data_IF_943270758912
#
_entry.id   IF_943270758912
#
_cell.length_a   1.000
_cell.length_b   1.000
_cell.length_c   1.000
_cell.angle_alpha   90.00
_cell.angle_beta   90.00
_cell.angle_gamma   90.00
#
_symmetry.space_group_name_H-M   'P 1'
#
loop_
_entity.id
_entity.type
_entity.pdbx_description
1 polymer ?
#
# COMPACT_ATOMS: atom_id res chain seq x y z
N UNK A 1 -11.48 -15.24 -2.67
CA UNK A 1 -11.03 -14.92 -3.75
C UNK A 1 -10.64 -13.61 -3.02
N UNK A 2 -9.44 -13.04 -3.10
CA UNK A 2 -9.57 -11.66 -2.55
C UNK A 2 -8.73 -11.05 -3.52
N UNK A 3 -9.24 -9.08 -3.64
CA UNK A 3 -8.58 -8.67 -4.86
C UNK A 3 -6.55 -8.78 -5.13
N UNK A 4 -6.59 -9.55 -3.96
CA UNK A 4 -4.65 -9.46 -3.81
C UNK A 4 -4.68 -10.42 -4.67
N UNK A 5 -5.21 -11.71 -5.14
CA UNK A 5 -4.99 -12.68 -5.53
C UNK A 5 -4.87 -12.49 -7.52
N UNK A 6 -5.83 -11.73 -7.71
CA UNK A 6 -5.98 -10.76 -8.67
C UNK A 6 -4.17 -10.20 -9.17
N UNK A 7 -3.54 -9.49 -8.25
CA UNK A 7 -2.37 -9.09 -8.04
C UNK A 7 -1.07 -9.96 -8.39
N UNK A 8 -1.29 -10.58 -7.93
CA UNK A 8 -0.37 -12.26 -7.77
C UNK A 8 -0.16 -12.64 -8.95
N UNK A 9 -1.51 -13.06 -9.72
CA UNK A 9 -1.83 -13.51 -10.91
C UNK A 9 -1.13 -12.12 -11.67
N UNK A 10 -1.09 -11.30 -11.70
CA UNK A 10 -0.80 -10.30 -13.13
C UNK A 10 0.64 -10.47 -12.51
N UNK A 11 1.33 -10.56 -11.59
CA UNK A 11 2.51 -10.77 -11.18
C UNK A 11 3.52 -11.99 -11.41
N UNK A 12 2.62 -12.94 -11.66
CA UNK A 12 3.89 -14.38 -12.31
C UNK A 12 3.92 -14.01 -13.80
N UNK A 13 5.07 -15.17 -13.94
CA UNK A 13 5.36 -15.20 -15.45
C UNK A 13 4.49 -15.95 -16.37
N UNK A 14 3.95 -14.95 -17.71
CA UNK A 14 3.62 -15.80 -18.52
C UNK A 14 4.49 -16.35 -19.48
N UNK A 15 3.66 -17.52 -20.52
CA UNK A 15 4.06 -18.02 -21.44
C UNK A 15 6.02 -18.41 -21.45
N UNK A 16 6.10 -19.22 -20.65
CA UNK A 16 7.34 -19.61 -20.53
C UNK A 16 8.50 -18.27 -20.38
N UNK A 17 8.25 -17.01 -19.84
CA UNK A 17 9.19 -16.15 -19.85
C UNK A 17 9.51 -16.03 -18.04
N UNK A 18 10.77 -15.01 -17.49
CA UNK A 18 11.10 -14.60 -16.54
C UNK A 18 9.42 -13.96 -15.95
N UNK A 19 9.24 -13.74 -14.99
CA UNK A 19 8.77 -13.37 -14.08
C UNK A 19 9.37 -11.65 -14.06
N UNK A 20 7.97 -10.50 -13.94
CA UNK A 20 8.64 -9.36 -13.76
C UNK A 20 8.90 -9.00 -12.49
N UNK A 21 9.69 -7.91 -12.33
CA UNK A 21 10.51 -7.14 -11.74
C UNK A 21 9.60 -6.39 -10.19
N UNK A 22 8.76 -6.06 -11.28
CA UNK A 22 7.50 -5.03 -10.13
C UNK A 22 6.80 -6.34 -9.41
N UNK A 23 5.77 -6.32 -8.51
CA UNK A 23 5.49 -7.23 -7.48
C UNK A 23 4.02 -6.97 -7.38
N UNK A 24 3.07 -7.27 -6.81
CA UNK A 24 1.79 -7.34 -6.55
C UNK A 24 1.37 -5.87 -6.11
N UNK A 25 2.08 -5.52 -5.15
CA UNK A 25 1.88 -4.57 -4.62
C UNK A 25 2.13 -3.07 -5.12
N UNK A 26 3.04 -3.29 -6.27
CA UNK A 26 3.62 -2.54 -6.97
C UNK A 26 2.32 -2.44 -8.22
N UNK A 27 1.91 -3.47 -8.52
CA UNK A 27 0.74 -3.32 -9.32
C UNK A 27 -0.70 -2.86 -8.90
N UNK A 28 -0.80 -3.19 -7.56
CA UNK A 28 -1.85 -2.75 -6.68
C UNK A 28 -1.93 -0.80 -6.36
N UNK A 29 -0.55 -0.40 -6.07
CA UNK A 29 -0.65 1.23 -5.91
C UNK A 29 -0.58 1.52 -7.21
N UNK A 30 -0.34 1.22 -8.05
CA UNK A 30 -0.33 1.70 -9.86
C UNK A 30 -1.89 1.62 -10.11
N UNK A 31 -2.35 0.75 -9.75
CA UNK A 31 -3.92 0.66 -9.98
C UNK A 31 -4.63 2.23 -9.23
N UNK A 32 -4.32 2.30 -7.77
CA UNK A 32 -4.93 2.77 -7.16
C UNK A 32 -4.61 4.35 -7.43
N UNK A 33 -3.25 4.33 -8.41
CA UNK A 33 -2.53 6.23 -8.50
C UNK A 33 -3.96 5.91 -10.09
N UNK A 34 -3.73 5.20 -10.87
CA UNK A 34 -4.92 5.68 -12.27
C UNK A 34 -6.49 5.94 -11.58
N UNK A 35 -7.00 4.92 -10.52
CA UNK A 35 -8.01 5.26 -10.55
C UNK A 35 -8.16 6.67 -9.75
N UNK A 36 -7.29 6.74 -8.89
CA UNK A 36 -8.15 8.50 -8.47
C UNK A 36 -7.39 9.24 -9.34
N UNK A 37 -6.49 9.56 -10.09
CA UNK A 37 -5.55 10.09 -10.78
C UNK A 37 -6.16 10.33 -12.68
N UNK A 38 -6.84 9.48 -13.32
CA UNK A 38 -6.83 9.24 -14.24
C UNK A 38 -7.53 10.45 -15.32
N UNK A 39 -7.08 10.32 -16.55
CA UNK A 39 -6.00 9.66 -17.41
C UNK A 39 -4.26 9.85 -16.79
N UNK A 40 -3.98 8.91 -16.18
CA UNK A 40 -3.04 9.12 -15.66
C UNK A 40 -1.75 8.92 -16.86
N UNK A 41 -0.83 9.62 -16.85
CA UNK A 41 0.22 9.47 -17.89
C UNK A 41 1.35 8.51 -17.65
N UNK A 42 2.15 7.90 -18.32
CA UNK A 42 3.33 7.10 -18.17
C UNK A 42 4.31 7.42 -17.32
N UNK A 43 5.05 9.24 -17.94
CA UNK A 43 5.84 9.51 -17.47
C UNK A 43 5.70 9.88 -15.96
N UNK A 44 4.22 10.33 -15.77
CA UNK A 44 3.65 10.45 -14.39
C UNK A 44 3.78 9.32 -13.38
N UNK A 45 3.19 8.25 -14.06
CA UNK A 45 3.37 7.04 -13.09
C UNK A 45 4.83 6.71 -12.85
N UNK A 46 5.61 6.64 -13.84
CA UNK A 46 7.18 6.41 -13.44
C UNK A 46 7.85 7.05 -12.39
N UNK A 47 7.59 8.09 -12.28
CA UNK A 47 7.82 9.65 -10.92
C UNK A 47 7.53 9.01 -9.63
N UNK A 48 6.00 8.68 -10.09
CA UNK A 48 5.34 8.23 -8.26
C UNK A 48 5.44 6.54 -8.10
N UNK A 49 6.37 5.62 -8.72
CA UNK A 49 6.90 4.55 -8.66
C UNK A 49 8.29 4.56 -8.08
N UNK A 50 8.66 3.53 -7.21
CA UNK A 50 10.07 3.43 -7.14
C UNK A 50 10.61 2.19 -7.77
N UNK A 51 10.28 1.77 -8.54
CA UNK A 51 10.50 0.41 -10.11
C UNK A 51 11.27 1.18 -11.30
N UNK A 52 12.01 1.33 -11.78
CA UNK A 52 12.56 1.47 -13.02
C UNK A 52 11.63 1.66 -14.34
N UNK A 53 11.68 2.49 -15.34
CA UNK A 53 10.83 3.09 -16.15
C UNK A 53 10.22 1.68 -17.04
N UNK A 54 11.53 0.77 -17.34
CA UNK A 54 11.21 -0.67 -17.83
C UNK A 54 10.50 -1.54 -17.10
N UNK A 55 10.29 -1.46 -15.99
CA UNK A 55 9.40 -2.53 -15.06
C UNK A 55 8.02 -1.76 -15.13
N UNK A 56 7.85 -0.22 -15.24
CA UNK A 56 6.70 0.31 -15.24
C UNK A 56 5.92 0.28 -16.16
N UNK A 57 6.63 -0.02 -17.65
CA UNK A 57 5.79 -0.29 -19.21
C UNK A 57 5.57 -1.66 -19.03
N UNK A 58 5.94 -2.36 -18.09
CA UNK A 58 5.82 -3.70 -18.35
C UNK A 58 4.38 -4.07 -17.55
N UNK A 59 4.55 -3.41 -16.09
CA UNK A 59 3.28 -3.20 -15.23
C UNK A 59 2.39 -2.63 -16.09
N UNK A 60 2.39 -1.33 -16.79
CA UNK A 60 1.10 -0.84 -17.74
C UNK A 60 0.58 -2.25 -19.00
N UNK A 61 1.94 -2.44 -19.28
CA UNK A 61 1.47 -4.03 -20.42
C UNK A 61 0.37 -5.00 -19.66
N UNK A 62 0.96 -5.11 -18.08
CA UNK A 62 0.49 -6.33 -17.77
C UNK A 62 -1.59 -5.91 -17.57
N UNK A 63 -1.10 -4.53 -16.94
CA UNK A 63 -2.67 -4.36 -16.45
C UNK A 63 -3.41 -4.42 -17.81
N UNK A 64 -3.10 -3.63 -18.88
CA UNK A 64 -3.78 -3.76 -20.05
C UNK A 64 -4.38 -5.14 -20.70
N UNK A 65 -3.14 -6.19 -20.85
CA UNK A 65 -3.52 -7.44 -20.92
C UNK A 65 -4.49 -7.81 -20.06
N UNK A 66 -4.31 -7.47 -18.84
CA UNK A 66 -5.72 -8.33 -17.97
C UNK A 66 -6.97 -7.33 -17.94
N UNK A 67 -7.03 -6.42 -19.30
CA UNK A 67 -8.37 -5.73 -19.16
C UNK A 67 -8.58 -4.87 -17.83
N UNK A 68 -7.74 -4.39 -16.98
CA UNK A 68 -7.54 -3.77 -16.20
C UNK A 68 -7.80 -2.25 -16.01
N UNK A 69 -7.09 -1.72 -17.22
CA UNK A 69 -6.65 -0.52 -17.41
C UNK A 69 -6.96 -0.35 -19.57
N UNK A 70 -7.35 0.78 -19.99
CA UNK A 70 -7.04 1.11 -21.14
C UNK A 70 -6.30 2.70 -21.40
N UNK A 71 -6.40 2.60 -22.65
CA UNK A 71 -5.45 3.96 -23.03
C UNK A 71 -6.61 5.35 -22.98
N UNK A 72 -6.22 5.82 -22.68
CA UNK A 72 -7.09 7.27 -22.90
C UNK A 72 -6.63 8.13 -23.94
N UNK A 73 -6.33 7.77 -25.36
CA UNK A 73 -6.02 8.30 -26.12
C UNK A 73 -4.02 8.72 -26.11
N UNK A 74 -3.83 10.51 -26.08
CA UNK A 74 -2.73 10.70 -25.63
C UNK A 74 -2.27 11.04 -24.66
N UNK A 75 -3.70 11.22 -23.63
CA UNK A 75 -3.70 11.44 -22.27
C UNK A 75 -3.32 10.93 -21.17
N UNK A 76 -3.33 9.72 -21.38
CA UNK A 76 -3.00 8.35 -20.29
C UNK A 76 -3.58 7.12 -20.54
N UNK A 77 -3.42 6.59 -19.58
CA UNK A 77 -4.42 5.10 -18.80
C UNK A 77 -5.44 5.70 -17.89
N UNK A 78 -6.49 4.80 -18.01
CA UNK A 78 -7.85 4.71 -17.13
C UNK A 78 -8.15 3.67 -16.68
N UNK A 79 -9.04 3.65 -16.06
CA UNK A 79 -9.72 1.94 -15.61
C UNK A 79 -10.51 1.97 -16.87
N UNK A 80 -11.01 0.48 -17.15
CA UNK A 80 -11.76 -0.04 -17.83
C UNK A 80 -12.99 -0.28 -16.41
N UNK A 81 -14.14 -0.89 -17.13
CA UNK A 81 -15.23 -1.34 -16.05
C UNK A 81 -14.67 -2.56 -15.15
N UNK A 82 -13.51 -3.57 -15.34
CA UNK A 82 -12.99 -4.54 -15.01
C UNK A 82 -12.28 -3.86 -13.64
N UNK A 83 -11.34 -2.96 -14.13
CA UNK A 83 -10.60 -2.37 -13.38
C UNK A 83 -11.32 -1.41 -12.28
N UNK A 84 -12.63 -0.75 -12.48
CA UNK A 84 -13.21 0.12 -11.78
C UNK A 84 -13.51 -0.95 -10.46
N UNK A 85 -14.07 -2.25 -11.05
CA UNK A 85 -14.66 -2.99 -9.86
C UNK A 85 -13.62 -3.16 -8.66
N UNK A 86 -12.33 -3.69 -9.45
CA UNK A 86 -11.26 -3.89 -8.71
C UNK A 86 -11.07 -3.11 -7.93
N UNK A 87 -10.67 -1.63 -8.44
CA UNK A 87 -10.29 -0.08 -7.69
C UNK A 87 -11.43 -0.20 -6.33
N UNK A 88 -12.70 -0.26 -6.65
CA UNK A 88 -13.66 -0.12 -5.85
C UNK A 88 -13.72 -1.46 -4.34
N UNK A 89 -12.86 -2.60 -4.90
CA UNK A 89 -12.75 -3.41 -3.89
C UNK A 89 -12.09 -3.45 -3.28
N UNK A 90 -10.73 -2.27 -3.48
CA UNK A 90 -9.40 -2.40 -2.53
C UNK A 90 -10.03 -1.15 -1.69
N UNK A 91 -10.75 -0.04 -2.43
CA UNK A 91 -10.73 1.01 -1.66
C UNK A 91 -11.87 1.12 -0.52
N UNK A 92 -12.89 -0.72 -0.58
CA UNK A 92 -13.43 -0.46 0.21
C UNK A 92 -12.48 -0.96 1.18
N UNK A 93 -11.77 -2.46 0.92
CA UNK A 93 -11.14 -2.51 2.14
C UNK A 93 -9.61 -1.90 2.84
N UNK A 94 -9.62 -0.65 2.11
CA UNK A 94 -8.19 0.15 2.09
C UNK A 94 -8.88 1.55 1.68
N UNK A 95 -9.86 2.46 2.18
CA UNK A 95 -10.40 3.85 1.78
C UNK A 95 -9.47 4.65 1.90
N UNK A 96 -8.33 5.03 2.56
CA UNK A 96 -7.55 6.17 3.08
C UNK A 96 -6.09 5.66 2.57
N UNK A 97 -5.02 6.25 2.32
CA UNK A 97 -3.77 6.10 2.53
C UNK A 97 -3.33 7.20 2.40
N UNK A 98 -2.30 7.79 3.05
CA UNK A 98 -1.77 9.40 3.04
C UNK A 98 -0.29 9.36 3.61
N UNK A 99 0.46 10.41 3.64
CA UNK A 99 1.88 10.38 3.89
C UNK A 99 1.62 10.78 5.04
N UNK A 100 2.16 10.81 5.88
CA UNK A 100 1.75 11.22 7.35
C UNK A 100 2.95 11.60 8.10
N UNK A 101 3.81 12.75 9.05
CA UNK A 101 4.84 13.21 9.47
C UNK A 101 4.89 12.46 11.33
N UNK A 102 5.38 11.47 10.74
CA UNK A 102 5.20 11.00 12.05
C UNK A 102 6.67 9.79 12.52
N UNK A 103 7.35 10.81 12.59
CA UNK A 103 8.97 10.47 12.64
C UNK A 103 9.25 9.72 13.34
N UNK A 104 8.87 9.56 14.93
CA UNK A 104 9.63 9.24 16.04
C UNK A 104 8.59 7.99 16.50
N UNK A 105 7.55 7.35 15.37
CA UNK A 105 6.62 6.19 15.55
C UNK A 105 7.46 5.31 14.73
N UNK A 106 7.75 6.10 13.28
CA UNK A 106 8.52 4.88 12.00
C UNK A 106 10.33 4.92 12.32
N UNK A 107 10.88 4.08 11.43
CA UNK A 107 11.88 3.96 11.64
C UNK A 107 12.82 4.35 10.78
N UNK A 108 12.00 5.27 9.44
CA UNK A 108 12.88 5.81 8.57
C UNK A 108 11.92 7.37 8.03
N UNK A 109 12.86 8.08 7.32
CA UNK A 109 12.49 9.50 7.29
C UNK A 109 11.01 9.63 6.34
N UNK A 110 10.31 8.71 5.83
CA UNK A 110 9.44 8.67 4.68
C UNK A 110 8.23 7.96 5.36
N UNK A 111 7.14 8.20 5.99
CA UNK A 111 5.54 7.20 5.81
C UNK A 111 4.49 7.50 5.86
N UNK A 112 4.31 6.32 5.27
CA UNK A 112 2.63 6.29 4.32
C UNK A 112 1.96 5.25 5.12
N UNK A 113 0.67 5.75 5.78
CA UNK A 113 0.04 5.20 6.63
C UNK A 113 -1.39 5.05 5.94
N UNK A 114 -1.43 3.09 5.71
CA UNK A 114 -2.83 3.35 5.37
C UNK A 114 -4.09 2.78 6.46
N UNK A 115 -5.74 3.10 6.38
CA UNK A 115 -6.46 2.50 7.16
C UNK A 115 -7.09 1.10 6.29
N UNK A 116 -6.98 0.05 7.00
CA UNK A 116 -7.32 -1.26 6.94
C UNK A 116 -8.90 -1.79 7.29
N UNK A 117 -9.62 -1.70 6.84
CA UNK A 117 -11.07 -1.82 7.06
C UNK A 117 -11.27 -3.17 7.51
N UNK A 118 -11.86 -3.62 8.88
CA UNK A 118 -12.41 -4.25 9.57
C UNK A 118 -11.31 -6.08 9.60
N UNK A 119 -10.01 -5.47 9.95
CA UNK A 119 -8.49 -7.12 9.40
C UNK A 119 -8.16 -6.46 11.07
N UNK A 120 -8.54 -5.36 11.88
CA UNK A 120 -7.62 -5.61 13.33
C UNK A 120 -7.38 -6.96 13.72
N UNK A 121 -8.54 -7.75 13.64
CA UNK A 121 -8.86 -9.00 14.45
C UNK A 121 -7.44 -10.00 14.06
N UNK A 122 -6.93 -9.49 12.55
CA UNK A 122 -5.97 -10.68 12.10
C UNK A 122 -4.42 -10.43 12.33
N UNK A 123 -4.58 -9.08 13.15
CA UNK A 123 -3.17 -8.68 13.65
C UNK A 123 -3.03 -9.47 15.10
N UNK A 124 -1.61 -9.81 15.39
CA UNK A 124 -1.09 -10.74 16.45
C UNK A 124 -0.24 -9.62 16.90
N UNK A 125 0.90 -9.47 16.20
CA UNK A 125 1.91 -8.51 16.69
C UNK A 125 2.82 -7.57 15.71
N UNK A 126 1.95 -7.66 14.82
CA UNK A 126 2.47 -6.67 13.96
C UNK A 126 4.33 -6.97 12.99
N UNK A 127 4.16 -8.11 13.56
CA UNK A 127 5.67 -8.94 12.69
C UNK A 127 5.59 -9.15 11.33
N UNK A 128 4.89 -10.06 11.01
CA UNK A 128 4.44 -9.92 9.61
C UNK A 128 4.25 -8.82 8.69
N UNK A 129 3.93 -7.74 8.79
CA UNK A 129 3.40 -6.64 8.31
C UNK A 129 4.88 -5.86 8.13
N UNK A 130 5.47 -5.73 9.53
CA UNK A 130 6.92 -5.11 9.36
C UNK A 130 8.05 -6.32 8.58
N UNK A 131 8.35 -7.39 8.65
CA UNK A 131 9.15 -8.34 7.66
C UNK A 131 8.61 -8.22 6.48
N UNK A 132 7.82 -8.16 6.31
CA UNK A 132 7.02 -8.07 4.47
C UNK A 132 7.80 -6.44 3.84
N UNK A 133 7.52 -5.64 4.96
CA UNK A 133 7.75 -4.15 4.01
C UNK A 133 9.56 -4.50 4.52
N UNK A 134 10.29 -4.87 4.97
CA UNK A 134 11.91 -5.11 4.85
C UNK A 134 12.18 -6.08 4.03
N UNK A 135 11.53 -7.08 3.81
CA UNK A 135 11.56 -7.92 2.50
C UNK A 135 11.81 -7.21 1.52
N UNK A 136 10.45 -6.34 1.21
CA UNK A 136 10.40 -5.68 -0.19
C UNK A 136 11.06 -4.57 -0.47
N UNK A 137 11.16 -3.85 0.47
CA UNK A 137 11.56 -2.32 0.60
C UNK A 137 13.53 -2.49 0.66
N UNK A 138 13.59 -3.56 1.49
CA UNK A 138 15.07 -3.37 1.33
C UNK A 138 15.49 -3.72 3.17
N UNK A 139 16.68 -4.51 3.23
CA UNK A 139 17.16 -4.29 4.79
C UNK A 139 17.77 -3.35 5.47
N UNK A 140 17.46 -2.16 6.39
CA UNK A 140 18.21 -1.04 6.86
C UNK A 140 17.27 0.53 5.61
N UNK A 141 16.74 0.19 4.95
CA UNK A 141 16.05 1.09 4.16
C UNK A 141 14.27 1.32 4.04
N UNK A 142 13.73 0.25 4.73
CA UNK A 142 12.02 0.08 4.53
C UNK A 142 11.79 -0.85 6.16
N UNK A 143 10.64 -0.20 6.47
CA UNK A 143 9.93 -1.48 7.12
C UNK A 143 7.77 -0.88 7.64
N UNK A 144 7.45 -1.27 8.47
CA UNK A 144 6.19 -1.18 8.61
C UNK A 144 6.25 -1.20 10.24
N UNK A 145 4.92 -0.35 11.05
CA UNK A 145 4.80 -0.32 11.90
C UNK A 145 2.87 -0.36 12.38
N UNK A 146 2.45 -1.81 12.78
CA UNK A 146 1.07 -1.70 12.59
C UNK A 146 0.62 -1.12 14.17
N UNK A 147 -0.72 -0.54 13.73
CA UNK A 147 -1.86 -0.02 15.16
C UNK A 147 -2.64 -0.79 14.81
N UNK A 148 -3.39 -1.04 16.36
CA UNK A 148 -5.00 -0.86 16.41
C UNK A 148 -5.55 0.10 17.30
N UNK A 149 -6.83 0.03 17.02
CA UNK A 149 -7.45 0.73 18.67
C UNK A 149 -8.20 -0.57 19.41
N UNK A 150 -7.90 -0.19 20.67
CA UNK A 150 -8.21 -0.94 21.98
C UNK A 150 -8.48 -0.15 22.99
N UNK A 151 -10.08 -0.43 23.28
CA UNK A 151 -10.81 0.23 24.36
C UNK A 151 -10.32 1.74 23.84
N UNK A 152 -10.66 2.28 22.89
CA UNK A 152 -10.34 3.79 22.53
C UNK A 152 -9.29 4.27 22.58
N UNK A 153 -7.95 3.41 22.50
CA UNK A 153 -6.88 3.97 22.98
C UNK A 153 -6.07 3.31 21.25
N UNK A 154 -5.23 4.06 20.82
CA UNK A 154 -3.97 3.62 19.34
C UNK A 154 -2.76 2.79 20.48
N UNK A 155 -3.21 1.16 20.05
CA UNK A 155 -1.98 0.69 20.75
C UNK A 155 -0.81 -0.37 19.68
N UNK A 156 0.23 0.08 19.57
CA UNK A 156 0.91 -1.47 18.87
C UNK A 156 0.99 -2.85 19.85
N UNK A 157 0.88 -3.49 18.93
CA UNK A 157 0.84 -4.87 19.23
C UNK A 157 2.05 -5.42 19.33
N UNK A 158 2.34 -6.46 20.26
CA UNK A 158 1.80 -7.62 20.75
C UNK A 158 1.15 -6.85 22.28
N UNK A 159 2.49 -6.00 22.78
CA UNK A 159 2.07 -5.92 24.26
C UNK A 159 1.03 -5.01 24.06
N UNK A 160 0.52 -4.69 23.38
CA UNK A 160 -0.80 -3.34 23.47
C UNK A 160 -0.10 -2.23 23.86
N UNK A 161 0.77 -1.82 23.41
CA UNK A 161 2.26 -0.49 23.82
C UNK A 161 1.13 0.75 23.18
N UNK A 162 0.55 1.50 24.52
CA UNK A 162 -0.15 2.73 24.05
C UNK A 162 0.98 3.81 23.53
N UNK A 163 0.78 3.97 22.24
CA UNK A 163 1.39 4.78 21.66
C UNK A 163 1.56 6.37 22.20
N UNK A 164 0.22 6.95 22.59
CA UNK A 164 -0.40 8.19 23.05
C UNK A 164 0.74 8.57 24.36
N UNK A 165 1.41 7.83 24.61
CA UNK A 165 2.16 8.25 26.40
C UNK A 165 3.54 8.25 25.50
N UNK A 166 4.06 7.77 24.62
CA UNK A 166 5.72 8.52 24.02
C UNK A 166 5.35 9.34 23.08
N UNK A 167 4.44 9.32 21.88
CA UNK A 167 4.45 9.87 20.85
C UNK A 167 3.10 10.45 20.48
N UNK A 168 3.04 11.70 21.61
CA UNK A 168 1.48 12.27 21.89
C UNK A 168 0.69 12.73 20.39
N UNK A 169 1.99 14.24 19.89
CA UNK A 169 1.88 14.13 18.52
C UNK A 169 1.35 13.80 17.40
N UNK A 170 2.08 12.34 17.14
CA UNK A 170 1.78 11.58 16.10
C UNK A 170 0.87 10.45 16.25
N UNK A 171 0.46 10.51 17.53
CA UNK A 171 -1.15 9.75 17.31
C UNK A 171 -2.21 10.54 17.49
N UNK A 172 -2.21 11.80 17.81
CA UNK A 172 -3.13 12.58 17.73
C UNK A 172 -3.23 12.91 15.84
N UNK A 173 -2.09 12.85 15.50
CA UNK A 173 -2.26 13.28 13.90
C UNK A 173 -2.61 11.88 13.48
N UNK A 174 -2.27 10.33 13.98
CA UNK A 174 -2.67 9.71 13.14
C UNK A 174 -4.33 9.48 13.29
N UNK A 175 -5.00 9.88 14.82
CA UNK A 175 -5.99 9.55 14.38
C UNK A 175 -6.62 10.37 13.81
N UNK A 176 -6.73 11.90 13.67
CA UNK A 176 -7.13 13.08 13.08
C UNK A 176 -7.49 12.90 11.39
N UNK A 177 -6.52 12.25 11.00
CA UNK A 177 -6.04 11.84 9.89
C UNK A 177 -6.89 10.40 9.30
N UNK A 178 -6.78 9.34 9.95
CA UNK A 178 -7.65 8.11 9.51
C UNK A 178 -8.94 7.74 10.20
N UNK A 179 -8.85 8.54 11.35
CA UNK A 179 -10.45 8.32 12.21
C UNK A 179 -10.63 6.86 12.35
N UNK A 180 -9.66 6.00 13.33
CA UNK A 180 -9.54 5.09 13.20
C UNK A 180 -11.12 4.13 13.90
N UNK A 181 -11.59 3.13 13.80
CA UNK A 181 -12.90 2.38 14.18
C UNK A 181 -12.25 0.93 14.85
N UNK A 182 -12.60 0.50 16.18
CA UNK A 182 -11.68 -0.63 17.15
C UNK A 182 -11.48 -2.13 15.74
N UNK A 183 -12.41 -2.26 14.95
CA UNK A 183 -12.05 -2.78 14.05
C UNK A 183 -11.48 -2.63 12.92
N UNK A 184 -10.65 -1.45 12.79
CA UNK A 184 -9.62 -1.20 11.69
C UNK A 184 -8.13 -1.44 11.92
N UNK A 185 -7.69 -1.92 10.94
CA UNK A 185 -5.76 -1.50 11.35
C UNK A 185 -5.30 -0.54 10.65
N UNK A 186 -4.37 0.32 11.39
CA UNK A 186 -3.55 1.06 10.47
C UNK A 186 -2.10 0.19 10.26
N UNK A 187 -1.65 0.64 9.06
CA UNK A 187 -0.52 0.05 8.55
C UNK A 187 0.31 1.34 8.48
N UNK A 188 1.29 1.49 8.43
CA UNK A 188 2.03 2.94 8.17
C UNK A 188 3.86 1.69 7.59
N UNK A 189 4.06 2.08 6.29
CA UNK A 189 4.98 1.29 6.19
C UNK A 189 5.89 3.14 5.93
N UNK A 190 7.20 2.87 6.18
CA UNK A 190 8.30 3.88 6.29
C UNK A 190 9.61 3.50 5.60
N UNK A 191 10.49 4.39 4.63
CA UNK A 191 11.22 4.13 3.68
C UNK A 191 12.22 5.46 3.74
N UNK A 192 12.96 5.67 3.07
CA UNK A 192 14.08 6.71 2.45
C UNK A 192 13.53 7.44 1.49
N UNK A 193 12.40 7.17 0.93
CA UNK A 193 11.74 8.05 0.16
C UNK A 193 10.56 7.81 0.10
N UNK A 194 9.29 8.74 -0.33
CA UNK A 194 7.77 8.63 -0.75
C UNK A 194 7.06 7.13 -1.15
N UNK A 195 8.01 7.36 -2.34
CA UNK A 195 7.45 6.51 -3.30
C UNK A 195 7.51 4.79 -2.71
N UNK A 196 8.24 4.60 -1.84
CA UNK A 196 8.80 3.05 -1.42
C UNK A 196 8.23 3.18 -0.13
N UNK A 197 8.24 4.40 0.69
CA UNK A 197 7.23 4.06 2.23
C UNK A 197 5.88 3.84 1.47
N UNK A 198 5.09 4.36 0.30
CA UNK A 198 3.46 4.05 0.18
C UNK A 198 4.07 2.38 -0.22
N UNK A 199 4.66 2.36 -1.24
CA UNK A 199 4.50 1.13 -1.77
C UNK A 199 4.69 -0.23 -0.62
N UNK A 200 6.10 -0.22 0.37
CA UNK A 200 5.90 -1.33 1.64
C UNK A 200 5.41 -0.97 2.10
N UNK A 201 4.31 -0.19 2.72
CA UNK A 201 3.13 -0.09 3.38
C UNK A 201 1.74 -0.66 2.67
N UNK A 202 1.74 -0.55 1.60
CA UNK A 202 0.91 -1.38 0.59
C UNK A 202 1.67 -3.09 0.60
N UNK A 203 2.79 -3.17 0.31
CA UNK A 203 3.13 -4.74 0.61
C UNK A 203 3.18 -5.38 1.77
N UNK A 204 3.15 -4.34 3.05
CA UNK A 204 2.65 -4.92 4.90
C UNK A 204 0.84 -4.89 4.76
N UNK A 205 0.29 -4.54 4.22
CA UNK A 205 -1.59 -4.13 3.90
C UNK A 205 -2.08 -5.55 3.40
N UNK A 206 -0.84 -5.99 2.30
CA UNK A 206 -1.33 -7.14 1.59
C UNK A 206 -1.37 -8.33 2.35
N UNK A 207 -0.18 -8.24 3.28
CA UNK A 207 -0.62 -9.87 4.20
C UNK A 207 -1.63 -9.87 5.25
N UNK A 208 -2.50 -8.88 5.08
CA UNK A 208 -3.62 -8.92 6.51
C UNK A 208 -5.19 -9.69 5.06
N UNK A 209 -4.55 -9.72 3.82
CA UNK A 209 -5.52 -10.60 2.63
C UNK A 209 -5.04 -12.21 1.91
#
# INVERSE_FOLDING_TARGET
MTWKDEFIKLSEAADGRVAPVFKPYHATVALILIGREQPLGRYELCEKMSIGEGSVRTLLKRLSEADFIEADGKQGQRLTSKGKTLFDNISRDVPLGLTLNVSRLVMYEFAFANIVKGLASKITDGVRQRDEAIIQGGYDKAGASTLILKNGSLVMPPDDFHILTIYEDETLLVIESLRPEEVDAIVIGSADSENLAREVSMAAVMTLF
#
